data_IF_034774802237
#
_entry.id   IF_034774802237
#
_cell.length_a   1.000
_cell.length_b   1.000
_cell.length_c   1.000
_cell.angle_alpha   90.00
_cell.angle_beta   90.00
_cell.angle_gamma   90.00
#
_symmetry.space_group_name_H-M   'P 1'
#
loop_
_entity.id
_entity.type
_entity.pdbx_description
1 polymer ?
#
# COMPACT_ATOMS: atom_id res chain seq x y z
N UNK A 1 15.07 -33.12 -2.39
CA UNK A 1 15.04 -32.48 -3.58
C UNK A 1 14.44 -31.50 -4.62
N UNK A 2 14.33 -30.33 -4.23
CA UNK A 2 13.86 -29.39 -5.09
C UNK A 2 14.92 -29.01 -6.09
N UNK A 3 13.53 -29.53 -7.06
CA UNK A 3 14.10 -29.50 -8.76
C UNK A 3 14.03 -27.84 -8.84
N UNK A 4 15.79 -27.41 -8.83
CA UNK A 4 16.13 -26.07 -9.32
C UNK A 4 15.21 -25.86 -10.60
N UNK A 5 14.38 -25.12 -11.04
CA UNK A 5 13.46 -24.33 -11.95
C UNK A 5 14.93 -23.27 -12.50
N UNK A 6 15.76 -23.77 -12.90
CA UNK A 6 16.60 -22.73 -13.49
C UNK A 6 15.65 -21.65 -14.38
N UNK A 7 15.48 -20.34 -13.92
CA UNK A 7 14.53 -19.50 -13.90
C UNK A 7 15.30 -17.97 -14.88
N UNK A 8 14.91 -18.02 -16.16
CA UNK A 8 16.06 -16.91 -17.09
C UNK A 8 15.61 -15.84 -16.33
N UNK A 9 16.20 -15.38 -15.32
CA UNK A 9 16.07 -13.77 -14.77
C UNK A 9 16.18 -12.89 -16.13
N UNK A 10 17.59 -13.57 -16.70
CA UNK A 10 18.11 -12.08 -17.63
C UNK A 10 17.06 -12.20 -18.77
N UNK A 11 16.30 -12.87 -19.32
CA UNK A 11 15.16 -13.07 -20.41
C UNK A 11 14.23 -12.30 -19.68
N UNK A 12 13.82 -12.68 -18.47
CA UNK A 12 12.75 -11.84 -17.52
C UNK A 12 13.27 -10.12 -17.23
N UNK A 13 14.09 -10.00 -17.06
CA UNK A 13 14.49 -8.36 -17.03
C UNK A 13 14.41 -7.66 -18.61
N UNK A 14 15.12 -8.49 -19.09
CA UNK A 14 14.76 -7.71 -21.18
C UNK A 14 13.36 -7.43 -21.70
N UNK A 15 12.66 -8.42 -20.95
CA UNK A 15 11.30 -8.49 -21.35
C UNK A 15 10.66 -7.44 -20.30
N UNK A 16 11.25 -6.93 -18.99
CA UNK A 16 10.58 -5.95 -18.43
C UNK A 16 10.92 -4.66 -18.64
N UNK A 17 11.98 -4.17 -19.29
CA UNK A 17 13.17 -3.54 -19.93
C UNK A 17 12.28 -3.08 -21.14
N UNK A 18 11.49 -3.89 -21.70
CA UNK A 18 10.76 -3.51 -23.07
C UNK A 18 9.54 -2.93 -22.99
N UNK A 19 8.76 -2.76 -21.26
CA UNK A 19 7.63 -2.79 -21.08
C UNK A 19 7.41 -1.56 -19.98
N UNK A 20 8.59 -1.45 -19.11
CA UNK A 20 8.45 -0.58 -18.19
C UNK A 20 9.87 -0.33 -17.88
N UNK A 21 9.81 0.63 -16.78
CA UNK A 21 11.01 1.05 -16.27
C UNK A 21 11.42 0.28 -15.21
N UNK A 22 12.60 -0.24 -15.44
CA UNK A 22 13.27 -1.19 -14.44
C UNK A 22 14.12 -0.48 -13.87
N UNK A 23 13.84 -0.83 -12.31
CA UNK A 23 13.99 0.31 -11.14
C UNK A 23 15.49 -0.12 -10.98
N UNK A 24 16.37 -0.94 -11.57
CA UNK A 24 17.19 -1.81 -11.19
C UNK A 24 18.45 -1.17 -12.24
N UNK A 25 17.65 -0.63 -13.32
CA UNK A 25 18.53 0.32 -14.02
C UNK A 25 19.72 1.71 -13.79
N UNK A 26 20.66 2.01 -14.46
CA UNK A 26 21.04 2.42 -14.32
C UNK A 26 20.97 4.40 -15.56
N UNK A 27 20.62 5.73 -14.69
CA UNK A 27 20.16 6.40 -15.26
C UNK A 27 18.57 6.58 -15.15
N UNK A 28 18.13 6.00 -14.72
CA UNK A 28 16.57 6.00 -14.46
C UNK A 28 15.47 7.10 -14.20
N UNK A 29 16.57 7.56 -13.10
CA UNK A 29 16.45 9.45 -12.68
C UNK A 29 16.41 10.36 -13.92
N UNK A 30 17.42 9.99 -14.59
CA UNK A 30 17.23 11.28 -16.10
C UNK A 30 15.93 10.86 -16.49
N UNK A 31 15.55 9.91 -17.04
CA UNK A 31 14.30 9.49 -17.51
C UNK A 31 12.55 9.93 -16.87
N UNK A 32 12.90 10.02 -15.46
CA UNK A 32 11.37 10.36 -15.22
C UNK A 32 11.41 11.29 -14.20
N UNK A 33 10.21 12.35 -14.07
CA UNK A 33 10.18 13.67 -13.58
C UNK A 33 8.92 13.40 -12.68
N UNK A 34 8.18 14.53 -11.16
CA UNK A 34 7.27 14.43 -11.01
C UNK A 34 6.20 14.96 -11.73
N UNK A 35 4.99 14.91 -11.38
CA UNK A 35 4.11 15.49 -12.64
C UNK A 35 2.79 15.92 -11.87
N UNK A 36 2.41 17.03 -11.66
CA UNK A 36 1.02 17.67 -10.58
C UNK A 36 -0.12 17.28 -12.01
N UNK A 37 -0.97 16.37 -11.27
CA UNK A 37 -2.17 16.67 -11.84
C UNK A 37 -3.61 17.61 -10.48
N UNK A 38 -4.82 17.31 -10.99
CA UNK A 38 -5.37 18.41 -10.29
C UNK A 38 -5.85 17.68 -8.47
N UNK A 39 -5.46 15.95 -8.28
CA UNK A 39 -5.66 15.85 -7.58
C UNK A 39 -4.20 15.24 -6.38
N UNK A 40 -3.28 15.04 -7.28
CA UNK A 40 -2.50 14.00 -6.68
C UNK A 40 -0.87 14.51 -7.71
N UNK A 41 0.08 14.02 -7.39
CA UNK A 41 1.17 14.13 -8.09
C UNK A 41 2.05 12.49 -8.39
N UNK A 42 1.99 12.03 -9.78
CA UNK A 42 3.02 11.05 -9.47
C UNK A 42 4.18 11.41 -10.80
N UNK A 43 5.36 10.07 -10.32
CA UNK A 43 5.86 10.11 -11.45
C UNK A 43 5.37 9.35 -13.01
N UNK A 44 5.92 10.10 -13.42
CA UNK A 44 6.09 10.15 -15.04
C UNK A 44 7.25 10.04 -16.20
N UNK A 45 7.34 9.78 -16.98
CA UNK A 45 8.39 9.40 -17.90
C UNK A 45 8.50 11.03 -18.80
N UNK A 46 9.61 11.90 -18.77
CA UNK A 46 10.17 13.35 -19.28
C UNK A 46 9.75 13.40 -20.73
N UNK A 47 10.11 12.38 -21.39
CA UNK A 47 9.24 12.46 -22.69
C UNK A 47 8.07 13.16 -22.86
N UNK A 48 7.33 12.31 -22.00
CA UNK A 48 5.97 12.49 -22.44
C UNK A 48 5.29 13.90 -21.63
N UNK A 49 6.22 14.35 -20.26
CA UNK A 49 6.05 15.68 -20.06
C UNK A 49 6.57 16.73 -21.33
N UNK A 50 7.42 16.24 -21.39
CA UNK A 50 8.33 17.53 -22.91
C UNK A 50 7.24 17.14 -24.43
N UNK A 51 6.64 16.29 -24.51
CA UNK A 51 5.72 15.95 -25.62
C UNK A 51 3.89 16.79 -25.09
N UNK A 52 3.63 16.53 -24.33
CA UNK A 52 2.61 17.28 -23.29
C UNK A 52 2.88 18.80 -23.27
N UNK A 53 3.82 19.77 -22.91
CA UNK A 53 4.62 21.32 -22.84
C UNK A 53 4.53 21.72 -24.46
N UNK A 54 5.09 20.46 -25.39
CA UNK A 54 5.03 21.15 -26.77
C UNK A 54 3.67 21.60 -27.09
N UNK A 55 3.04 19.97 -26.82
CA UNK A 55 1.49 20.27 -27.89
C UNK A 55 0.76 21.93 -27.16
N UNK A 56 0.69 21.98 -25.95
CA UNK A 56 0.39 23.53 -25.25
C UNK A 56 0.91 24.35 -26.03
N UNK A 57 2.37 24.51 -26.13
CA UNK A 57 2.82 25.71 -27.22
C UNK A 57 2.63 26.13 -28.39
N UNK A 58 1.77 24.95 -28.97
CA UNK A 58 1.41 24.75 -30.55
C UNK A 58 0.28 24.98 -30.83
N UNK A 59 -0.70 25.28 -28.81
CA UNK A 59 -2.03 25.59 -29.36
C UNK A 59 -3.00 24.42 -29.77
N UNK A 60 -2.66 23.46 -29.70
CA UNK A 60 -3.19 22.34 -29.99
C UNK A 60 -4.20 22.11 -28.76
N UNK A 61 -5.31 21.50 -29.01
CA UNK A 61 -6.08 20.93 -27.44
C UNK A 61 -5.02 20.48 -26.55
N UNK A 62 -5.15 20.72 -25.53
CA UNK A 62 -4.18 19.52 -24.74
C UNK A 62 -4.52 18.11 -24.94
N UNK A 63 -3.44 17.43 -25.23
CA UNK A 63 -3.47 15.86 -25.27
C UNK A 63 -3.75 15.16 -24.34
N UNK A 64 -3.58 13.70 -24.59
CA UNK A 64 -3.55 13.10 -22.62
C UNK A 64 -3.00 13.84 -22.26
N UNK A 65 -3.06 13.85 -20.48
CA UNK A 65 -2.20 13.86 -19.93
C UNK A 65 -1.20 12.88 -19.78
N UNK A 66 -0.10 13.35 -19.38
CA UNK A 66 0.93 12.48 -18.87
C UNK A 66 0.97 11.11 -18.18
N UNK A 67 0.94 10.27 -18.75
CA UNK A 67 0.86 8.89 -17.61
C UNK A 67 1.77 8.58 -17.19
N UNK A 68 1.52 7.90 -15.73
CA UNK A 68 2.41 7.78 -14.54
C UNK A 68 3.43 6.65 -14.93
N UNK A 69 4.49 6.52 -14.97
CA UNK A 69 5.13 5.95 -15.32
C UNK A 69 5.36 4.79 -14.73
N UNK A 70 5.39 2.91 -15.01
CA UNK A 70 5.26 2.21 -15.06
C UNK A 70 6.55 1.42 -14.18
N UNK A 71 6.70 2.00 -12.95
CA UNK A 71 7.97 1.29 -12.32
C UNK A 71 7.84 -0.51 -12.70
N UNK A 72 9.20 -0.60 -12.30
CA UNK A 72 8.81 -2.29 -11.98
C UNK A 72 10.48 -2.79 -11.80
N UNK A 73 10.24 -4.03 -10.92
CA UNK A 73 11.20 -4.76 -10.20
C UNK A 73 10.71 -6.46 -9.81
N UNK A 74 12.31 -7.56 -9.53
CA UNK A 74 12.07 -8.32 -9.15
C UNK A 74 11.90 -8.28 -7.77
N UNK A 75 11.19 -8.49 -6.80
CA UNK A 75 11.33 -8.64 -5.28
C UNK A 75 11.02 -10.09 -4.41
N UNK A 76 11.46 -9.63 -3.23
CA UNK A 76 10.63 -10.52 -2.66
C UNK A 76 9.64 -9.65 -1.58
N UNK A 77 8.47 -10.46 -1.47
CA UNK A 77 7.38 -9.98 -0.66
C UNK A 77 7.95 -10.36 1.28
N UNK A 78 7.85 -9.43 2.24
CA UNK A 78 8.54 -9.52 3.31
C UNK A 78 7.70 -10.37 3.74
N UNK A 79 8.19 -11.19 5.45
CA UNK A 79 7.09 -12.22 5.93
C UNK A 79 6.78 -11.27 6.98
N UNK A 80 7.77 -10.31 7.54
CA UNK A 80 7.37 -9.61 8.81
C UNK A 80 6.58 -8.38 9.38
N UNK A 81 6.32 -7.94 7.97
CA UNK A 81 5.39 -6.81 7.37
C UNK A 81 4.69 -6.65 6.32
N UNK A 82 3.60 -8.31 6.15
CA UNK A 82 2.77 -8.05 5.45
C UNK A 82 1.16 -8.26 5.73
N UNK A 83 0.67 -7.29 5.15
CA UNK A 83 -0.98 -6.89 5.83
C UNK A 83 -1.56 -6.41 4.21
N UNK A 84 -1.15 -7.43 3.53
CA UNK A 84 -2.10 -7.94 1.91
C UNK A 84 -2.88 -8.81 2.10
N UNK A 85 -3.94 -8.54 3.04
CA UNK A 85 -4.94 -9.52 3.74
C UNK A 85 -6.03 -9.06 2.69
N UNK A 86 -7.16 -9.03 2.57
CA UNK A 86 -8.79 -9.15 1.75
C UNK A 86 -8.94 -7.59 2.51
N UNK A 87 -8.91 -7.67 3.82
CA UNK A 87 -9.51 -6.35 4.66
C UNK A 87 -8.60 -6.20 5.40
N UNK A 88 -6.80 -6.25 4.79
CA UNK A 88 -5.65 -5.01 5.36
C UNK A 88 -5.63 -5.52 6.94
N UNK A 89 -6.19 -6.43 7.82
CA UNK A 89 -6.45 -6.79 9.08
C UNK A 89 -7.56 -5.78 9.41
N UNK A 90 -8.10 -5.17 9.02
CA UNK A 90 -9.10 -3.90 9.67
C UNK A 90 -9.81 -4.10 10.65
N UNK A 91 -10.25 -3.55 11.60
CA UNK A 91 -11.21 -3.61 12.81
C UNK A 91 -11.56 -2.08 12.91
N UNK A 92 -13.00 -2.06 13.06
CA UNK A 92 -13.58 -0.69 13.78
C UNK A 92 -13.03 -0.43 15.34
N UNK A 93 -12.68 -1.10 15.87
CA UNK A 93 -12.02 -0.73 17.19
C UNK A 93 -10.76 -0.73 17.54
N UNK A 94 -10.05 -0.36 16.42
CA UNK A 94 -8.45 -0.29 16.28
C UNK A 94 -7.80 1.45 16.37
N UNK A 95 -7.90 1.78 17.07
CA UNK A 95 -7.14 3.54 17.01
C UNK A 95 -5.65 3.10 16.79
N UNK A 96 -5.03 4.26 16.29
CA UNK A 96 -5.79 5.78 16.00
C UNK A 96 -6.05 6.27 14.35
N UNK A 97 -5.81 5.19 14.14
CA UNK A 97 -5.85 5.69 12.49
C UNK A 97 -8.24 5.03 12.08
N UNK A 98 -8.87 6.08 12.21
CA UNK A 98 -10.17 5.91 11.99
C UNK A 98 -10.31 6.02 10.79
N UNK A 99 -9.80 4.69 9.52
CA UNK A 99 -10.02 4.74 8.41
C UNK A 99 -11.10 3.77 8.09
N UNK A 100 -12.29 4.43 7.38
CA UNK A 100 -13.16 3.05 7.39
C UNK A 100 -13.19 1.97 6.62
N UNK A 101 -13.54 1.17 6.30
CA UNK A 101 -13.11 0.04 5.79
C UNK A 101 -12.93 -0.04 4.32
N UNK A 102 -13.62 0.81 3.61
CA UNK A 102 -13.60 1.17 2.13
C UNK A 102 -12.22 2.35 2.04
N UNK A 103 -11.28 2.66 2.74
CA UNK A 103 -10.07 3.36 2.87
C UNK A 103 -9.23 2.56 2.88
N UNK A 104 -9.42 1.34 3.11
CA UNK A 104 -8.18 0.33 3.10
C UNK A 104 -7.57 -0.54 2.41
N UNK A 105 -5.91 -0.10 2.33
CA UNK A 105 -5.48 -0.38 1.32
C UNK A 105 -4.36 -1.68 1.80
N UNK A 106 -4.45 -2.96 1.76
CA UNK A 106 -3.22 -3.81 1.92
C UNK A 106 -2.07 -3.90 1.76
N UNK A 107 -1.48 -4.05 1.86
CA UNK A 107 0.35 -3.06 1.67
C UNK A 107 1.21 -4.31 2.28
N UNK A 108 2.46 -4.30 2.25
CA UNK A 108 3.63 -5.31 2.05
C UNK A 108 4.67 -4.36 1.86
N UNK A 109 5.70 -5.04 2.64
CA UNK A 109 7.13 -4.36 2.40
C UNK A 109 7.94 -5.47 1.06
N UNK A 110 8.48 -4.72 0.55
CA UNK A 110 9.38 -5.73 -0.31
C UNK A 110 10.74 -5.88 0.33
N UNK A 111 11.47 -6.80 -0.13
CA UNK A 111 12.99 -7.41 0.72
C UNK A 111 13.44 -8.16 -0.71
N UNK A 112 14.96 -8.42 -0.30
CA UNK A 112 15.84 -8.74 -1.44
C UNK A 112 15.47 -10.51 -1.76
N UNK A 113 14.98 -10.53 -2.77
CA UNK A 113 15.04 -11.58 -3.63
C UNK A 113 16.03 -12.59 -3.58
N UNK A 114 17.29 -12.72 -2.68
CA UNK A 114 18.50 -13.35 -2.76
C UNK A 114 18.95 -14.39 -3.28
N UNK A 115 18.72 -13.95 -4.93
CA UNK A 115 18.83 -14.68 -5.83
C UNK A 115 20.01 -14.40 -6.51
N UNK A 116 21.29 -15.51 -6.70
CA UNK A 116 22.68 -14.40 -7.36
C UNK A 116 22.69 -13.46 -8.50
N UNK A 117 21.71 -14.35 -9.40
CA UNK A 117 21.84 -13.52 -10.76
C UNK A 117 20.86 -12.48 -10.84
N UNK A 118 20.17 -12.22 -9.21
CA UNK A 118 20.11 -10.31 -9.32
C UNK A 118 20.75 -9.53 -7.66
N UNK A 119 21.44 -10.46 -7.82
CA UNK A 119 22.48 -9.41 -6.96
C UNK A 119 23.00 -8.32 -7.22
N UNK A 120 22.37 -6.97 -6.55
CA UNK A 120 22.63 -5.62 -6.58
C UNK A 120 21.32 -4.82 -7.14
N UNK A 121 20.41 -5.57 -7.70
CA UNK A 121 19.39 -5.09 -8.08
C UNK A 121 18.43 -4.35 -7.25
N UNK A 122 18.22 -5.24 -6.10
CA UNK A 122 17.57 -4.77 -5.09
C UNK A 122 17.47 -3.57 -4.35
N UNK A 123 19.29 -3.52 -3.55
CA UNK A 123 19.54 -2.16 -3.47
C UNK A 123 19.56 -1.07 -3.79
N UNK A 124 20.03 -1.29 -5.53
CA UNK A 124 19.82 -0.26 -6.06
C UNK A 124 18.73 0.27 -6.81
N UNK A 125 17.55 -0.83 -6.63
CA UNK A 125 16.20 0.05 -7.38
C UNK A 125 15.24 0.56 -5.94
N UNK A 126 15.89 -0.20 -4.46
CA UNK A 126 15.19 0.50 -3.26
C UNK A 126 16.06 2.00 -3.07
N UNK A 127 17.28 2.12 -3.98
CA UNK A 127 17.89 3.84 -3.75
C UNK A 127 17.11 4.27 -4.53
N UNK A 128 16.76 4.01 -5.91
CA UNK A 128 16.68 4.72 -6.90
C UNK A 128 14.73 5.24 -6.52
N UNK A 129 14.21 4.13 -5.75
CA UNK A 129 12.93 4.84 -5.20
C UNK A 129 13.08 6.01 -4.00
N UNK A 130 14.59 5.54 -3.07
CA UNK A 130 14.80 6.65 -2.29
C UNK A 130 14.84 8.14 -2.62
N UNK A 131 15.35 8.03 -3.70
CA UNK A 131 16.34 9.53 -4.44
C UNK A 131 14.94 9.94 -5.18
N UNK A 132 14.25 9.02 -5.95
CA UNK A 132 12.50 9.90 -6.84
C UNK A 132 11.78 10.42 -5.54
N UNK A 133 11.89 9.98 -4.13
CA UNK A 133 11.26 10.58 -2.79
C UNK A 133 11.25 11.82 -2.59
N UNK A 134 13.15 12.14 -2.88
CA UNK A 134 13.99 13.68 -2.44
C UNK A 134 13.84 14.15 -3.56
N UNK A 135 13.53 13.92 -4.56
CA UNK A 135 13.84 14.81 -5.89
C UNK A 135 12.61 15.47 -5.78
N UNK A 136 10.99 15.24 -5.40
CA UNK A 136 10.16 15.43 -5.10
C UNK A 136 10.15 16.72 -4.38
N UNK A 137 10.78 16.82 -3.13
CA UNK A 137 10.83 17.85 -1.97
C UNK A 137 12.15 18.85 -2.86
N UNK A 138 12.87 18.27 -3.96
CA UNK A 138 14.04 19.47 -4.05
C UNK A 138 13.51 20.21 -5.44
N UNK A 139 12.26 19.52 -5.95
CA UNK A 139 11.72 20.55 -7.10
C UNK A 139 10.70 21.14 -6.47
N UNK A 140 9.79 21.07 -5.42
CA UNK A 140 9.16 21.74 -4.05
C UNK A 140 10.05 23.21 -4.04
N UNK A 141 10.91 23.16 -3.92
CA UNK A 141 11.93 23.80 -3.16
C UNK A 141 11.71 23.75 -1.79
N UNK A 142 11.31 22.56 -0.90
CA UNK A 142 10.94 21.98 0.16
C UNK A 142 12.54 21.44 0.74
N UNK A 143 12.76 21.59 2.16
CA UNK A 143 13.81 21.07 2.79
C UNK A 143 14.12 19.49 2.68
N UNK A 144 14.46 18.81 2.05
CA UNK A 144 15.22 17.54 2.14
C UNK A 144 14.91 16.63 3.13
N UNK A 145 15.52 17.90 4.45
CA UNK A 145 15.36 17.06 5.69
C UNK A 145 13.88 16.72 5.84
N UNK A 146 13.10 17.33 5.40
CA UNK A 146 11.29 16.98 5.62
C UNK A 146 11.34 15.46 5.03
N UNK A 147 12.00 14.80 4.00
CA UNK A 147 11.43 13.73 3.38
C UNK A 147 11.54 12.53 4.81
N UNK A 148 12.46 13.21 5.82
CA UNK A 148 12.69 11.96 7.04
C UNK A 148 11.01 12.03 7.73
N UNK A 149 10.26 12.98 7.58
CA UNK A 149 8.70 13.42 7.68
C UNK A 149 7.56 12.35 7.09
N UNK A 150 8.10 12.24 5.95
CA UNK A 150 7.50 11.95 5.02
C UNK A 150 6.47 10.40 5.60
N UNK A 151 5.56 9.82 4.51
CA UNK A 151 4.93 8.61 5.54
C UNK A 151 4.52 7.95 3.92
N UNK A 152 4.60 6.31 3.91
CA UNK A 152 4.13 5.56 3.09
C UNK A 152 4.97 4.71 2.46
N UNK A 153 5.50 4.88 1.69
CA UNK A 153 6.79 4.00 1.21
C UNK A 153 7.77 3.51 1.78
N UNK A 154 8.68 4.67 2.33
CA UNK A 154 10.01 4.18 2.71
C UNK A 154 9.75 4.57 4.19
N UNK A 155 9.60 4.26 5.43
CA UNK A 155 9.07 3.96 6.66
C UNK A 155 10.95 4.68 7.48
N UNK A 156 11.23 5.94 7.39
CA UNK A 156 12.02 6.76 7.56
C UNK A 156 12.20 6.69 9.27
N UNK A 157 10.94 6.89 10.00
CA UNK A 157 10.60 7.39 11.66
C UNK A 157 11.11 6.26 12.41
N UNK A 158 11.07 4.73 11.91
CA UNK A 158 11.20 4.05 13.12
C UNK A 158 12.98 3.62 13.29
N UNK A 159 13.95 3.71 11.95
CA UNK A 159 14.88 3.21 11.67
C UNK A 159 15.95 4.17 11.05
N UNK A 160 16.65 4.56 11.51
CA UNK A 160 17.28 5.64 11.27
C UNK A 160 18.84 5.58 11.77
N UNK A 161 19.89 5.65 10.15
CA UNK A 161 19.30 5.87 8.62
C UNK A 161 18.82 4.91 8.05
N UNK A 162 17.75 5.27 6.73
CA UNK A 162 16.99 4.09 5.98
C UNK A 162 17.73 3.21 5.19
N UNK A 163 17.49 2.20 5.59
CA UNK A 163 17.97 0.81 5.05
C UNK A 163 17.39 -0.11 4.27
N UNK A 164 18.23 -0.63 3.16
CA UNK A 164 17.34 -1.10 2.49
C UNK A 164 16.94 -2.61 2.95
N UNK A 165 17.34 -3.32 3.73
CA UNK A 165 16.87 -4.20 4.51
C UNK A 165 15.35 -4.30 5.01
N UNK A 166 15.19 -2.83 5.22
CA UNK A 166 13.50 -2.44 6.12
C UNK A 166 12.69 -2.71 4.52
N UNK A 167 13.05 -2.63 3.67
CA UNK A 167 12.62 -1.79 2.11
C UNK A 167 11.85 -1.07 2.18
N UNK A 168 10.91 -1.16 1.10
CA UNK A 168 9.48 -0.45 0.92
C UNK A 168 8.22 -1.23 0.74
N UNK A 169 7.38 0.29 1.40
CA UNK A 169 6.12 -0.66 1.41
C UNK A 169 5.72 -0.61 -0.33
N UNK A 170 4.64 -1.29 -0.48
CA UNK A 170 3.80 -1.46 -1.69
C UNK A 170 2.18 -1.51 -1.34
N UNK A 171 1.40 -0.95 -2.05
CA UNK A 171 -0.37 -1.42 -1.37
C UNK A 171 -0.80 -0.55 -2.73
N UNK A 172 -2.19 -1.57 -2.40
CA UNK A 172 -3.41 -1.11 -3.46
C UNK A 172 -4.55 -0.61 -2.15
N UNK A 173 -5.27 0.13 -3.23
CA UNK A 173 -6.77 0.34 -2.69
C UNK A 173 -7.88 -0.81 -3.43
N UNK A 174 -8.78 -1.70 -2.48
CA UNK A 174 -9.22 -2.61 -2.63
C UNK A 174 -10.89 -2.38 -2.87
N UNK A 175 -11.27 -1.16 -2.28
CA UNK A 175 -12.28 -0.47 -2.70
C UNK A 175 -12.71 0.78 -3.43
N UNK A 176 -13.55 0.67 -3.76
CA UNK A 176 -13.63 1.97 -5.23
C UNK A 176 -15.33 2.13 -5.24
N UNK A 177 -15.44 3.43 -4.95
CA UNK A 177 -16.55 3.50 -5.02
C UNK A 177 -17.42 3.98 -6.26
N UNK A 178 -18.44 3.18 -6.47
CA UNK A 178 -19.05 2.97 -7.37
C UNK A 178 -19.34 4.28 -8.28
N UNK A 179 -18.81 4.54 -9.43
CA UNK A 179 -18.88 5.82 -10.43
C UNK A 179 -19.93 5.68 -11.25
N UNK A 180 -20.50 6.67 -12.20
CA UNK A 180 -21.99 6.38 -12.51
C UNK A 180 -21.73 6.48 -14.18
N UNK A 181 -20.34 6.13 -14.26
CA UNK A 181 -19.94 5.55 -15.87
C UNK A 181 -19.15 4.20 -15.32
N UNK A 182 -20.21 2.91 -15.75
CA UNK A 182 -19.46 1.88 -15.53
C UNK A 182 -18.41 1.24 -17.34
N UNK A 183 -17.52 1.93 -16.91
CA UNK A 183 -15.84 1.57 -17.52
C UNK A 183 -16.08 0.34 -16.98
N UNK A 184 -15.52 -0.79 -18.28
CA UNK A 184 -15.98 -2.25 -18.50
C UNK A 184 -14.90 -2.68 -17.06
N UNK A 185 -15.40 -2.87 -16.30
CA UNK A 185 -15.30 -3.42 -14.66
C UNK A 185 -15.02 -5.04 -15.46
N UNK A 186 -13.70 -5.86 -15.41
CA UNK A 186 -13.20 -6.48 -15.51
C UNK A 186 -13.96 -7.80 -14.32
N UNK A 187 -15.00 -8.51 -15.13
CA UNK A 187 -15.68 -9.39 -14.15
C UNK A 187 -14.90 -10.80 -13.67
N UNK A 188 -13.97 -10.78 -12.93
CA UNK A 188 -13.02 -11.88 -12.21
C UNK A 188 -13.78 -12.87 -11.69
N UNK A 189 -15.24 -13.12 -11.81
CA UNK A 189 -16.18 -13.89 -11.23
C UNK A 189 -16.24 -13.51 -9.47
N UNK A 190 -17.00 -14.47 -9.47
CA UNK A 190 -17.87 -14.39 -7.68
C UNK A 190 -17.08 -14.29 -6.03
N UNK A 191 -15.83 -15.22 -6.59
CA UNK A 191 -14.39 -14.71 -5.45
C UNK A 191 -14.13 -13.58 -5.29
N UNK A 192 -13.99 -13.08 -6.63
CA UNK A 192 -13.76 -11.48 -6.58
C UNK A 192 -14.52 -10.45 -6.25
N UNK A 193 -16.01 -10.84 -5.76
CA UNK A 193 -16.81 -9.99 -5.96
C UNK A 193 -17.02 -9.21 -4.60
N UNK A 194 -17.70 -7.84 -4.12
CA UNK A 194 -17.75 -7.51 -2.95
C UNK A 194 -18.28 -8.04 -2.43
N UNK A 195 -19.65 -9.17 -2.94
CA UNK A 195 -20.28 -9.80 -1.95
C UNK A 195 -19.51 -11.07 -1.59
N UNK A 196 -18.83 -11.59 -1.73
CA UNK A 196 -17.89 -12.82 -1.15
C UNK A 196 -16.52 -12.03 -0.93
N UNK A 197 -15.86 -10.95 -0.54
CA UNK A 197 -15.07 -10.40 -0.38
C UNK A 197 -14.19 -10.54 1.39
N UNK A 198 -13.76 -11.15 1.33
CA UNK A 198 -13.39 -12.14 2.52
C UNK A 198 -12.51 -10.92 3.65
N UNK A 199 -13.41 -11.28 5.17
CA UNK A 199 -12.81 -9.87 6.32
C UNK A 199 -12.67 -11.38 7.00
N UNK A 200 -11.60 -10.56 7.69
CA UNK A 200 -10.69 -11.48 8.98
C UNK A 200 -11.22 -11.48 9.99
N UNK A 201 -11.87 -10.50 10.43
CA UNK A 201 -12.71 -10.45 11.51
C UNK A 201 -14.33 -9.81 11.28
N UNK A 202 -15.04 -10.91 12.06
CA UNK A 202 -16.20 -10.36 12.14
C UNK A 202 -17.13 -9.41 12.42
N UNK A 203 -16.27 -8.38 13.15
CA UNK A 203 -16.42 -7.19 13.11
C UNK A 203 -16.63 -6.70 11.82
N UNK A 204 -16.02 -6.86 10.94
CA UNK A 204 -16.02 -6.02 9.57
C UNK A 204 -16.60 -6.25 8.94
N UNK A 205 -17.76 -7.56 9.12
CA UNK A 205 -18.60 -7.95 8.15
C UNK A 205 -19.57 -6.72 8.25
N UNK A 206 -20.61 -6.03 8.85
CA UNK A 206 -21.14 -4.98 9.45
C UNK A 206 -21.25 -3.73 8.04
N UNK A 207 -19.73 -3.51 8.06
CA UNK A 207 -19.28 -2.47 7.46
C UNK A 207 -18.94 -2.70 6.13
N UNK A 208 -18.39 -4.15 5.72
CA UNK A 208 -18.39 -4.38 4.42
C UNK A 208 -19.71 -4.43 3.73
N UNK A 209 -20.70 -5.00 4.58
CA UNK A 209 -22.31 -4.90 4.02
C UNK A 209 -23.20 -3.68 4.14
N UNK A 210 -22.49 -2.66 4.56
CA UNK A 210 -22.66 -1.17 3.86
C UNK A 210 -22.00 -0.60 2.89
N UNK A 211 -20.83 -0.94 2.97
CA UNK A 211 -20.35 -0.69 1.39
C UNK A 211 -20.75 -1.24 0.36
N UNK A 212 -21.42 -2.59 0.41
CA UNK A 212 -21.44 -3.35 -0.77
C UNK A 212 -22.39 -2.65 -1.65
N UNK A 213 -23.19 -1.98 -1.60
CA UNK A 213 -24.23 -1.40 -2.46
C UNK A 213 -23.46 0.24 -3.38
N UNK A 214 -22.25 0.72 -2.58
CA UNK A 214 -21.90 2.29 -3.07
C UNK A 214 -20.66 2.07 -3.52
N UNK A 215 -19.78 0.66 -3.27
CA UNK A 215 -18.69 0.47 -4.00
C UNK A 215 -18.74 -0.55 -4.29
N UNK A 216 -17.67 -1.41 -5.35
CA UNK A 216 -16.74 -2.37 -6.21
C UNK A 216 -15.67 -2.57 -5.38
N UNK A 217 -15.83 -3.80 -5.46
CA UNK A 217 -13.93 -4.30 -5.05
C UNK A 217 -13.40 -4.71 -6.06
N UNK A 218 -11.93 -4.14 -5.85
CA UNK A 218 -10.89 -4.06 -7.04
C UNK A 218 -9.80 -4.93 -6.49
N UNK A 219 -9.75 -6.02 -7.19
CA UNK A 219 -8.70 -7.06 -6.42
C UNK A 219 -7.30 -6.89 -6.31
N UNK A 220 -6.67 -6.97 -5.87
CA UNK A 220 -4.80 -6.56 -5.84
C UNK A 220 -4.47 -8.05 -7.28
N UNK A 221 -3.98 -7.39 -8.36
CA UNK A 221 -3.53 -8.12 -9.27
C UNK A 221 -2.60 -8.64 -9.40
N UNK A 222 -2.77 -9.66 -8.55
CA UNK A 222 -1.65 -11.07 -8.36
C UNK A 222 -1.39 -12.33 -9.07
N UNK A 223 -1.17 -12.63 -9.92
CA UNK A 223 -0.97 -13.53 -10.81
C UNK A 223 -0.18 -15.14 -10.16
N UNK A 224 -0.70 -16.40 -10.40
CA UNK A 224 0.36 -17.25 -10.22
C UNK A 224 1.13 -17.91 -11.40
N UNK A 225 2.28 -17.94 -11.20
CA UNK A 225 3.24 -18.52 -12.66
C UNK A 225 2.45 -19.60 -13.25
N UNK A 226 1.97 -20.08 -13.17
CA UNK A 226 1.42 -21.29 -14.40
C UNK A 226 -0.09 -21.76 -13.52
N UNK A 227 -0.98 -21.73 -14.52
CA UNK A 227 -1.34 -21.71 -16.11
C UNK A 227 -1.33 -20.10 -15.54
N UNK A 228 -0.99 -19.30 -17.10
CA UNK A 228 -0.94 -18.21 -17.42
C UNK A 228 -2.21 -17.18 -17.52
N UNK A 229 -2.09 -16.26 -16.54
CA UNK A 229 -2.95 -15.21 -15.74
C UNK A 229 -4.08 -15.92 -15.38
N UNK A 230 -3.79 -17.19 -14.53
CA UNK A 230 -5.08 -17.01 -13.19
C UNK A 230 -4.43 -16.50 -12.13
N UNK A 231 -5.43 -15.24 -11.45
CA UNK A 231 -5.34 -14.72 -10.62
C UNK A 231 -5.56 -15.01 -9.30
N UNK A 232 -4.36 -14.81 -8.07
CA UNK A 232 -4.83 -15.47 -6.66
C UNK A 232 -5.73 -14.71 -6.11
N UNK A 233 -6.81 -15.35 -5.39
CA UNK A 233 -8.19 -14.84 -5.05
C UNK A 233 -7.88 -14.37 -3.64
N UNK A 234 -8.27 -13.08 -3.18
CA UNK A 234 -8.30 -12.17 -2.03
C UNK A 234 -8.16 -13.29 -0.80
N UNK A 235 -8.47 -14.25 -0.58
CA UNK A 235 -8.26 -14.93 0.96
C UNK A 235 -7.02 -16.07 0.35
N UNK A 236 -6.26 -16.28 -0.62
CA UNK A 236 -5.61 -16.72 -0.60
C UNK A 236 -4.07 -15.90 -0.50
N UNK A 237 -4.17 -14.81 -0.33
CA UNK A 237 -3.01 -13.37 -0.68
C UNK A 237 -2.21 -13.92 0.97
N UNK A 238 -2.74 -14.03 1.89
CA UNK A 238 -1.86 -14.38 2.91
C UNK A 238 -1.03 -15.63 2.90
N UNK A 239 -1.51 -16.77 2.46
CA UNK A 239 -0.89 -17.97 1.89
C UNK A 239 0.29 -18.01 0.81
N UNK A 240 0.10 -17.36 -0.13
CA UNK A 240 0.48 -17.36 -0.96
C UNK A 240 1.52 -16.41 -1.32
N UNK A 241 1.79 -15.42 -0.71
CA UNK A 241 2.65 -14.01 -0.77
C UNK A 241 3.31 -13.45 0.20
N UNK A 242 3.35 -14.21 1.09
CA UNK A 242 4.71 -13.74 2.33
C UNK A 242 6.17 -15.05 2.22
N UNK A 243 6.78 -14.15 1.71
CA UNK A 243 7.94 -14.77 1.43
C UNK A 243 8.68 -15.10 -0.36
N UNK A 244 7.38 -15.05 -1.03
CA UNK A 244 7.22 -15.62 -2.48
C UNK A 244 8.05 -14.06 -2.91
N UNK A 245 8.84 -14.88 -4.22
CA UNK A 245 9.60 -13.62 -5.36
C UNK A 245 8.74 -13.47 -6.23
N UNK A 246 8.46 -12.01 -6.76
CA UNK A 246 7.82 -11.75 -7.59
C UNK A 246 8.00 -10.85 -8.19
N UNK A 247 7.62 -10.48 -10.00
CA UNK A 247 7.79 -9.36 -10.46
C UNK A 247 6.70 -8.11 -10.41
N UNK A 248 7.56 -7.26 -9.68
CA UNK A 248 5.91 -6.27 -9.28
C UNK A 248 6.57 -5.00 -10.71
N UNK A 249 4.83 -4.61 -10.75
CA UNK A 249 5.14 -3.08 -11.38
C UNK A 249 3.78 -2.10 -10.72
N UNK A 250 4.71 -1.27 -10.46
CA UNK A 250 3.78 -0.27 -9.43
C UNK A 250 3.51 1.12 -9.77
N UNK A 251 2.82 2.49 -9.65
CA UNK A 251 2.73 3.71 -9.72
C UNK A 251 3.86 4.17 -8.56
N UNK A 252 4.45 5.36 -8.89
CA UNK A 252 4.42 6.00 -7.44
C UNK A 252 3.93 7.26 -7.83
N UNK A 253 3.17 7.74 -6.72
CA UNK A 253 1.98 8.38 -6.49
C UNK A 253 2.46 9.63 -4.96
N UNK A 254 1.99 10.54 -4.82
CA UNK A 254 2.38 11.63 -3.93
C UNK A 254 1.32 12.49 -3.36
N UNK A 255 0.51 11.95 -1.84
CA UNK A 255 -0.98 12.37 -1.68
C UNK A 255 -0.14 13.60 -0.61
N UNK A 256 -0.90 14.87 -0.55
CA UNK A 256 -0.58 16.16 0.82
C UNK A 256 -1.83 15.35 1.62
N UNK A 257 -1.75 14.68 2.81
CA UNK A 257 -3.29 14.55 3.62
C UNK A 257 -2.78 15.07 4.84
N UNK A 258 -3.63 15.78 5.71
CA UNK A 258 -3.49 16.23 6.97
C UNK A 258 -2.34 16.79 7.04
N UNK A 259 -1.97 17.75 6.28
CA UNK A 259 -0.52 18.54 6.25
C UNK A 259 0.68 17.74 6.73
N UNK A 260 0.62 16.39 5.62
CA UNK A 260 1.79 15.38 5.54
C UNK A 260 1.92 14.35 4.01
N UNK A 261 3.29 15.17 3.57
CA UNK A 261 3.54 14.14 2.18
C UNK A 261 3.24 12.92 2.96
N UNK A 262 2.68 12.17 1.93
CA UNK A 262 2.42 10.28 1.80
C UNK A 262 2.32 9.86 0.68
N UNK A 263 3.39 8.86 0.22
CA UNK A 263 3.97 8.57 -0.88
C UNK A 263 3.30 7.58 -1.01
N UNK A 264 2.88 6.75 -2.26
CA UNK A 264 2.12 5.41 -2.09
C UNK A 264 2.55 4.69 -3.45
N UNK A 265 3.35 3.84 -3.41
CA UNK A 265 4.05 2.41 -4.87
C UNK A 265 2.45 1.36 -4.69
N UNK A 266 1.71 2.22 -5.41
CA UNK A 266 0.42 1.88 -5.97
C UNK A 266 0.42 0.29 -6.93
N UNK A 267 -0.13 -0.44 -6.68
CA UNK A 267 0.25 -1.91 -7.54
C UNK A 267 -0.78 -2.20 -8.47
N UNK A 268 0.18 -2.11 -9.94
CA UNK A 268 -0.67 -2.27 -11.28
C UNK A 268 -0.82 -3.81 -11.18
N UNK A 269 0.36 -4.41 -10.73
CA UNK A 269 0.47 -5.88 -11.53
C UNK A 269 1.22 -6.69 -10.60
N UNK A 270 1.12 -7.94 -10.20
CA UNK A 270 2.33 -8.75 -9.62
C UNK A 270 2.29 -10.06 -10.02
N UNK A 271 3.36 -11.10 -10.23
CA UNK A 271 3.77 -11.86 -11.11
C UNK A 271 4.14 -12.57 -9.97
N UNK A 272 3.83 -13.93 -9.13
CA UNK A 272 4.43 -14.82 -8.20
C UNK A 272 5.41 -15.68 -9.59
N UNK A 273 6.87 -15.47 -9.25
CA UNK A 273 7.86 -15.98 -10.10
C UNK A 273 8.54 -17.31 -9.27
N UNK A 274 8.47 -17.01 -7.89
CA UNK A 274 8.78 -18.14 -7.04
C UNK A 274 8.00 -18.11 -5.95
N UNK A 275 7.26 -19.53 -5.67
CA UNK A 275 6.21 -19.52 -4.54
C UNK A 275 7.15 -19.47 -3.20
N UNK A 276 6.60 -19.09 -1.80
CA UNK A 276 7.20 -18.94 -0.80
C UNK A 276 7.27 -20.22 -0.08
N UNK A 277 8.45 -20.35 -0.06
CA UNK A 277 9.34 -21.90 0.69
C UNK A 277 8.40 -21.80 2.04
N UNK A 278 7.65 -22.77 2.19
CA UNK A 278 7.20 -23.16 3.28
C UNK A 278 7.66 -23.32 4.70
N UNK A 279 7.86 -22.69 5.31
CA UNK A 279 9.23 -23.51 6.76
C UNK A 279 9.08 -24.53 6.64
N UNK A 280 10.16 -25.01 7.16
CA UNK A 280 10.19 -26.45 7.43
C UNK A 280 9.44 -26.60 8.76
N UNK A 281 8.23 -27.37 8.71
CA UNK A 281 7.19 -27.29 9.63
C UNK A 281 8.23 -27.62 10.95
N UNK A 282 8.22 -26.05 11.81
CA UNK A 282 9.07 -26.01 13.15
C UNK A 282 9.15 -27.29 14.23
N UNK A 283 10.18 -27.84 14.27
CA UNK A 283 10.10 -29.31 14.71
C UNK A 283 9.28 -29.57 16.13
N UNK A 284 8.06 -30.10 15.69
CA UNK A 284 7.07 -29.91 16.83
C UNK A 284 7.75 -30.27 17.90
N UNK A 285 7.85 -29.30 18.72
CA UNK A 285 8.92 -29.47 19.95
C UNK A 285 7.79 -30.71 20.80
N UNK A 286 8.65 -32.12 20.76
CA UNK A 286 8.50 -33.30 21.08
C UNK A 286 7.90 -32.70 22.23
N UNK A 287 6.74 -33.02 23.02
CA UNK A 287 6.35 -32.95 24.35
C UNK A 287 7.19 -33.99 24.90
N UNK A 288 8.02 -33.62 25.76
CA UNK A 288 8.47 -34.84 26.10
C UNK A 288 8.15 -36.18 26.63
N UNK A 289 8.57 -37.22 26.26
CA UNK A 289 7.79 -38.21 26.63
C UNK A 289 8.93 -38.26 27.85
N UNK A 290 8.11 -38.09 29.09
CA UNK A 290 8.32 -38.25 30.37
C UNK A 290 9.61 -39.44 30.65
N UNK A 291 10.63 -39.83 30.00
CA UNK A 291 11.56 -40.64 30.31
C UNK A 291 11.16 -40.89 31.76
N UNK A 292 10.44 -41.65 32.26
CA UNK A 292 10.65 -42.49 33.91
C UNK A 292 11.79 -43.03 33.49
N UNK A 293 12.93 -42.68 34.50
CA UNK A 293 14.34 -42.81 34.34
C UNK A 293 13.87 -44.31 34.90
N UNK A 294 14.05 -45.82 34.62
CA UNK A 294 14.08 -46.80 35.96
C UNK A 294 15.38 -47.06 36.83
N UNK A 295 15.83 -45.51 37.13
CA UNK A 295 16.41 -45.55 37.94
C UNK A 295 16.17 -44.89 39.61
N UNK A 296 14.58 -45.96 40.03
CA UNK A 296 14.98 -46.28 41.00
C UNK A 296 15.85 -47.21 41.62
N UNK A 297 16.16 -46.43 42.46
CA UNK A 297 16.89 -46.89 43.54
C UNK A 297 17.82 -46.40 44.63
N UNK A 298 18.10 -46.07 45.78
CA UNK A 298 18.84 -45.56 46.57
C UNK A 298 19.90 -44.09 46.37
N UNK A 299 19.23 -43.21 47.17
CA UNK A 299 20.04 -42.67 48.33
C UNK A 299 19.12 -42.00 49.33
N UNK A 300 19.33 -42.05 50.99
CA UNK A 300 19.07 -41.37 51.68
C UNK A 300 19.80 -40.43 52.02
N UNK A 301 19.32 -39.23 52.25
CA UNK A 301 19.94 -38.22 53.62
C UNK A 301 20.18 -36.96 53.72
N UNK A 302 18.61 -36.69 53.77
CA UNK A 302 18.63 -35.32 54.97
C UNK A 302 19.66 -33.92 55.12
N UNK A 303 18.75 -32.91 56.08
CA UNK A 303 19.15 -31.81 55.61
C UNK A 303 20.07 -30.91 56.66
N UNK A 304 19.86 -29.82 56.26
CA UNK A 304 20.34 -28.80 57.18
C UNK A 304 22.09 -28.06 57.14
N UNK A 305 22.58 -27.31 56.63
CA UNK A 305 23.71 -26.39 57.08
C UNK A 305 23.51 -25.03 56.55
N UNK A 306 23.27 -23.68 56.87
CA UNK A 306 24.06 -22.77 57.51
C UNK A 306 25.67 -22.53 56.44
N UNK A 307 25.99 -21.23 56.40
CA UNK A 307 25.82 -19.95 56.40
C UNK A 307 27.14 -19.12 56.23
N UNK A 308 27.42 -18.00 55.71
CA UNK A 308 28.35 -16.54 56.25
C UNK A 308 28.77 -16.67 55.31
N UNK A 309 29.23 -15.60 54.77
CA UNK A 309 30.07 -14.35 54.33
C UNK A 309 31.12 -14.60 53.61
N UNK A 310 31.74 -13.92 52.87
CA UNK A 310 32.58 -12.63 52.66
C UNK A 310 33.18 -11.77 51.63
N UNK A 311 33.31 -10.10 51.24
CA UNK A 311 34.07 -9.54 51.00
C UNK A 311 34.38 -9.73 49.74
N UNK A 312 34.37 -8.58 48.38
CA UNK A 312 35.50 -7.67 48.50
C UNK A 312 34.76 -6.35 47.63
N UNK A 313 34.85 -5.25 48.46
CA UNK A 313 34.81 -3.67 47.51
C UNK A 313 36.04 -3.65 46.43
N UNK A 314 35.47 -2.72 45.70
CA UNK A 314 35.93 -1.27 44.83
C UNK A 314 35.55 -0.82 44.50
N UNK A 315 35.98 0.35 44.98
CA UNK A 315 35.15 1.72 44.51
C UNK A 315 35.60 2.01 43.06
N UNK A 316 34.69 3.41 42.46
CA UNK A 316 35.40 4.07 41.15
C UNK A 316 34.31 5.34 41.35
N UNK A 317 35.02 6.26 41.31
CA UNK A 317 34.21 7.56 41.27
C UNK A 317 33.71 7.73 39.93
N UNK A 318 32.33 8.03 39.37
CA UNK A 318 31.92 8.62 38.12
C UNK A 318 31.64 10.28 38.73
N UNK A 319 32.25 10.86 37.90
CA UNK A 319 31.84 12.48 37.76
C UNK A 319 30.34 12.33 36.77
N UNK A 320 29.71 13.20 37.56
CA UNK A 320 27.89 13.89 37.01
C UNK A 320 28.61 14.43 35.72
N UNK A 321 27.49 14.24 35.03
CA UNK A 321 27.04 15.02 33.71
C UNK A 321 25.79 14.74 33.85
N UNK A 322 25.19 16.17 33.87
CA UNK A 322 23.87 16.84 33.39
C UNK A 322 23.08 15.64 32.49
N UNK A 323 21.64 15.58 33.06
CA UNK A 323 20.51 14.24 32.28
C UNK A 323 19.88 16.02 32.21
N UNK A 324 19.18 16.23 31.01
CA UNK A 324 18.24 16.82 31.48
C UNK A 324 16.76 16.54 31.16
N UNK A 325 15.45 17.45 32.07
CA UNK A 325 14.32 15.80 32.28
C UNK A 325 13.54 15.91 30.85
N UNK A 326 12.94 15.06 30.54
CA UNK A 326 11.92 15.20 29.84
C UNK A 326 10.60 14.72 31.14
N UNK A 327 9.79 15.55 30.98
CA UNK A 327 8.37 15.86 31.72
C UNK A 327 7.33 14.73 30.76
N UNK A 328 7.12 13.31 31.87
CA UNK A 328 6.04 12.63 31.77
C UNK A 328 4.54 13.13 32.32
N UNK A 329 4.21 13.88 31.71
CA UNK A 329 2.40 14.16 31.55
C UNK A 329 1.43 12.68 31.62
N UNK A 330 1.38 12.50 32.53
CA UNK A 330 0.33 11.23 33.29
C UNK A 330 -1.10 12.40 32.72
N UNK A 331 -1.64 11.86 31.38
CA UNK A 331 -3.70 12.28 31.94
C UNK A 331 -4.13 12.06 33.00
N UNK A 332 -4.50 12.70 33.81
CA UNK A 332 -5.35 12.68 35.09
C UNK A 332 -6.80 11.28 35.19
N UNK A 333 -6.34 10.86 35.67
CA UNK A 333 -7.68 9.77 35.92
C UNK A 333 -9.17 10.52 36.53
N UNK A 334 -10.01 10.99 36.20
CA UNK A 334 -11.17 11.60 36.82
C UNK A 334 -12.31 10.74 36.91
N UNK A 335 -12.49 10.17 37.88
CA UNK A 335 -13.94 9.34 38.38
C UNK A 335 -14.88 10.24 38.25
N UNK A 336 -15.96 9.71 37.79
CA UNK A 336 -17.05 9.86 37.72
C UNK A 336 -18.27 8.72 37.98
N UNK A 337 -19.32 8.44 38.86
CA UNK A 337 -19.78 7.18 39.43
C UNK A 337 -20.96 7.63 39.39
N UNK A 338 -21.82 6.94 38.84
CA UNK A 338 -23.63 6.33 39.22
C UNK A 338 -24.42 7.28 38.41
N UNK A 339 -24.99 6.05 37.96
CA UNK A 339 -26.52 6.73 36.87
C UNK A 339 -27.40 5.14 36.20
N UNK A 340 -28.21 4.73 36.99
CA UNK A 340 -29.65 3.98 37.22
C UNK A 340 -29.43 2.60 36.12
N UNK A 341 -30.11 1.93 36.68
CA UNK A 341 -30.66 0.39 35.55
C UNK A 341 -32.11 0.92 34.76
N UNK A 342 -32.11 0.27 34.12
CA UNK A 342 -33.51 -0.60 34.22
C UNK A 342 -33.52 -1.51 32.95
N UNK A 343 -34.69 -2.84 33.35
CA UNK A 343 -34.02 -3.53 32.64
C UNK A 343 -35.50 -3.90 31.06
N UNK A 344 -35.15 -4.57 30.41
CA UNK A 344 -36.53 -4.51 29.33
C UNK A 344 -36.08 -6.53 29.11
N UNK A 345 -36.68 -6.86 29.31
CA UNK A 345 -37.62 -8.04 28.99
C UNK A 345 -37.01 -8.99 27.40
N UNK A 346 -36.34 -10.04 27.91
CA UNK A 346 -36.50 -11.12 27.01
C UNK A 346 -37.83 -11.65 26.40
N UNK A 347 -38.25 -11.95 24.99
CA UNK A 347 -39.14 -12.86 24.87
C UNK A 347 -38.77 -13.77 23.52
N UNK A 348 -38.53 -14.66 23.53
CA UNK A 348 -38.52 -15.93 22.90
C UNK A 348 -39.35 -16.64 22.08
N UNK A 349 -38.88 -17.15 20.78
CA UNK A 349 -39.43 -17.91 19.99
C UNK A 349 -40.65 -17.58 18.69
N UNK A 350 -39.79 -17.53 17.80
CA UNK A 350 -41.13 -18.90 16.85
C UNK A 350 -39.62 -19.44 15.56
N UNK A 351 -39.76 -21.15 15.62
CA UNK A 351 -39.42 -21.47 14.52
C UNK A 351 -40.57 -21.10 13.33
N UNK A 352 -40.56 -21.19 12.10
CA UNK A 352 -41.45 -22.08 10.98
C UNK A 352 -39.62 -23.01 9.99
N UNK A 353 -40.09 -23.91 9.98
CA UNK A 353 -39.47 -24.79 8.80
C UNK A 353 -40.37 -25.03 7.57
N UNK A 354 -40.00 -25.83 6.70
CA UNK A 354 -40.64 -26.17 5.34
C UNK A 354 -40.99 -24.84 4.07
N UNK A 355 -40.25 -25.12 3.26
CA UNK A 355 -40.41 -26.60 2.16
C UNK A 355 -39.72 -25.74 0.83
N UNK A 356 -39.24 -26.90 0.45
CA UNK A 356 -38.99 -27.20 -0.84
C UNK A 356 -40.20 -26.86 -1.57
N UNK A 357 -39.84 -26.40 -3.40
CA UNK A 357 -39.84 -26.63 -4.49
C UNK A 357 -39.24 -25.84 -5.48
N UNK A 358 -38.47 -26.63 -6.24
CA UNK A 358 -38.43 -27.15 -7.50
C UNK A 358 -38.43 -25.83 -8.38
N UNK A 359 -37.32 -26.53 -9.47
CA UNK A 359 -36.77 -25.55 -10.79
C UNK A 359 -37.95 -25.14 -11.87
N UNK A 360 -37.17 -23.75 -11.95
CA UNK A 360 -37.73 -23.47 -13.45
C UNK A 360 -36.66 -23.20 -14.35
N UNK A 361 -37.02 -23.37 -15.89
CA UNK A 361 -36.56 -23.21 -16.81
C UNK A 361 -35.92 -21.90 -16.95
N UNK A 362 -35.35 -20.98 -17.46
CA UNK A 362 -34.92 -20.09 -17.55
C UNK A 362 -34.73 -19.99 -19.18
N UNK A 363 -34.89 -19.51 -20.00
CA UNK A 363 -34.21 -19.56 -21.74
C UNK A 363 -33.58 -18.76 -21.74
N UNK A 364 -32.71 -18.38 -22.44
CA UNK A 364 -31.20 -17.86 -22.95
C UNK A 364 -31.58 -17.15 -23.70
N UNK A 365 -31.30 -15.64 -23.68
CA UNK A 365 -31.29 -14.20 -24.46
C UNK A 365 -30.18 -14.73 -25.62
N UNK A 366 -31.14 -14.92 -27.37
CA UNK A 366 -29.82 -14.74 -27.93
C UNK A 366 -29.97 -12.68 -28.06
N UNK A 367 -28.58 -12.58 -28.06
CA UNK A 367 -28.05 -11.31 -28.50
C UNK A 367 -27.94 -11.10 -29.56
N UNK A 368 -28.95 -10.53 -30.29
CA UNK A 368 -28.62 -10.09 -31.96
C UNK A 368 -28.05 -8.88 -31.84
N UNK A 369 -26.75 -8.23 -32.39
CA UNK A 369 -26.08 -7.21 -32.67
C UNK A 369 -26.65 -6.45 -33.74
N UNK A 370 -26.62 -4.95 -33.05
CA UNK A 370 -26.86 -3.73 -34.33
C UNK A 370 -26.27 -2.79 -34.24
N UNK A 371 -25.54 -2.64 -35.00
CA UNK A 371 -24.86 -1.46 -35.53
C UNK A 371 -25.18 -0.44 -34.62
N UNK A 372 -23.73 0.52 -34.10
CA UNK A 372 -23.55 1.94 -33.95
C UNK A 372 -24.04 2.95 -34.48
N UNK A 373 -24.67 3.68 -34.30
CA UNK A 373 -24.70 5.25 -34.76
C UNK A 373 -23.83 6.41 -34.20
N UNK A 374 -22.93 6.74 -35.04
CA UNK A 374 -22.35 7.86 -35.23
C UNK A 374 -23.34 9.00 -33.79
N UNK A 375 -22.02 9.46 -32.79
CA UNK A 375 -22.69 10.59 -31.74
C UNK A 375 -22.34 11.86 -33.03
N UNK A 376 -22.88 13.22 -32.11
CA UNK A 376 -23.38 14.26 -32.71
C UNK A 376 -22.99 15.16 -31.24
N UNK A 377 -22.65 16.21 -30.83
CA UNK A 377 -22.86 17.11 -29.91
C UNK A 377 -22.85 18.31 -30.21
N UNK A 378 -23.95 18.26 -29.03
CA UNK A 378 -25.10 19.28 -29.37
C UNK A 378 -24.26 20.83 -28.59
N UNK A 379 -24.51 21.68 -28.77
CA UNK A 379 -23.92 23.10 -28.52
C UNK A 379 -24.85 24.10 -27.83
N UNK A 380 -25.20 24.03 -26.93
CA UNK A 380 -25.82 24.93 -25.76
C UNK A 380 -24.70 26.26 -25.87
N UNK A 381 -25.65 27.37 -26.47
CA UNK A 381 -25.18 29.07 -26.40
C UNK A 381 -25.49 29.77 -24.44
N UNK A 382 -24.72 29.98 -23.82
CA UNK A 382 -25.20 30.65 -22.90
C UNK A 382 -24.59 32.33 -23.35
N UNK A 383 -25.09 33.12 -22.63
CA UNK A 383 -25.85 34.44 -23.50
C UNK A 383 -24.91 35.26 -21.80
N UNK A 384 -23.79 36.37 -22.48
CA UNK A 384 -23.75 38.00 -21.76
C UNK A 384 -24.34 38.38 -20.58
N UNK A 385 -23.72 38.90 -19.84
CA UNK A 385 -24.13 39.43 -18.81
C UNK A 385 -22.73 40.90 -18.52
N UNK A 386 -22.79 41.82 -19.00
CA UNK A 386 -21.45 43.43 -19.09
C UNK A 386 -21.60 43.56 -17.98
N UNK A 387 -20.34 44.21 -17.13
CA UNK A 387 -20.37 45.43 -16.53
C UNK A 387 -19.11 45.94 -16.60
N UNK A 388 -18.96 47.32 -17.31
CA UNK A 388 -18.27 48.36 -17.28
C UNK A 388 -17.74 49.63 -16.20
N UNK A 389 -16.43 49.35 -15.65
CA UNK A 389 -16.17 50.58 -15.28
C UNK A 389 -14.18 50.42 -15.29
N UNK A 390 -13.68 51.87 -15.02
CA UNK A 390 -12.65 51.94 -15.97
C UNK A 390 -11.51 52.47 -16.15
N UNK A 391 -11.03 52.95 -17.56
CA UNK A 391 -9.38 53.11 -17.63
C UNK A 391 -8.67 54.36 -16.55
N UNK A 392 -7.06 53.95 -15.98
CA UNK A 392 -6.82 54.94 -15.92
C UNK A 392 -5.12 54.72 -16.24
N UNK A 393 -4.88 55.58 -17.28
CA UNK A 393 -3.57 55.68 -18.05
C UNK A 393 -2.59 56.16 -17.47
N UNK A 394 -1.17 55.74 -17.26
CA UNK A 394 0.43 55.80 -17.37
C UNK A 394 0.96 57.29 -16.67
N UNK A 395 2.42 57.34 -16.85
CA UNK A 395 3.14 56.25 -17.25
C UNK A 395 4.63 55.96 -16.43
N UNK A 396 5.45 55.20 -17.28
CA UNK A 396 7.06 55.16 -17.32
C UNK A 396 8.02 54.52 -16.39
N UNK A 397 8.90 53.62 -15.95
CA UNK A 397 9.97 53.34 -17.07
C UNK A 397 10.85 52.65 -15.77
N UNK A 398 11.87 51.85 -16.27
CA UNK A 398 12.93 51.19 -15.84
C UNK A 398 13.09 49.68 -15.69
N UNK A 399 14.16 49.20 -16.93
CA UNK A 399 15.14 48.13 -16.90
C UNK A 399 14.65 46.28 -16.39
N UNK A 400 15.23 45.53 -17.19
CA UNK A 400 14.74 44.29 -17.10
C UNK A 400 15.86 43.19 -16.04
N UNK A 401 15.47 42.41 -15.54
CA UNK A 401 16.03 41.74 -14.44
C UNK A 401 15.44 40.53 -14.81
N UNK A 402 15.80 39.62 -15.16
CA UNK A 402 15.93 38.52 -15.41
C UNK A 402 15.36 37.22 -14.29
N UNK A 403 13.99 37.47 -14.58
CA UNK A 403 13.02 36.68 -13.91
C UNK A 403 12.64 35.47 -14.55
N UNK A 404 13.14 34.41 -13.55
CA UNK A 404 12.69 32.81 -13.95
C UNK A 404 10.87 32.77 -13.64
N UNK A 405 10.31 32.91 -15.10
CA UNK A 405 8.28 32.73 -14.77
C UNK A 405 7.77 31.77 -14.11
N UNK A 406 7.57 31.85 -12.64
CA UNK A 406 6.64 30.33 -11.87
C UNK A 406 5.33 30.99 -12.30
N UNK A 407 5.11 29.89 -13.31
CA UNK A 407 3.48 30.38 -13.70
C UNK A 407 2.89 29.57 -12.50
N UNK A 408 2.50 30.79 -11.51
CA UNK A 408 1.13 30.47 -10.57
C UNK A 408 -0.27 30.07 -10.91
N UNK A 409 -0.60 28.71 -10.96
CA UNK A 409 -1.76 28.23 -11.20
C UNK A 409 -2.47 28.92 -10.01
N UNK A 410 -3.38 30.29 -10.45
CA UNK A 410 -4.71 30.85 -9.81
C UNK A 410 -5.59 29.27 -9.16
N UNK A 411 -5.48 28.47 -7.69
CA UNK A 411 -6.38 28.12 -7.38
C UNK A 411 -7.76 28.75 -7.48
N UNK A 412 -9.02 28.40 -7.82
CA UNK A 412 -10.04 29.13 -7.63
C UNK A 412 -10.88 27.75 -6.59
#
# INVERSE_FOLDING_TARGET
MSAETDFDFEGLRTKLRAKCVYLADDGILERLEWFETLNFEHVVLKDDVDNYKKCMEDGAPPGNLPQPARLAGIFRISRRSFFMRACGRWKPDTPPLYLSLEEVRPSAYTADPGIPELEGDYPKSWENVDELLREWYRSQNEDEAKVSESRGVIDRNTKKPPNPANGFKIGRRVFEKRSESPERLEDHGPRFSIENWPVEFSEAQPYLDEIKSTHIAHPIPVYYPDPENDLIPPDRYYDDLPGAIVRLEFHLNHYFIGGRHTFAADIMRMKVLVRPSVPPPSPKKRKGIQSKGDFSDEDKRSPKRQAVSSSTDANVPQHGLLRPAWGFMSPNKTKATLGAKTPVKAESAERHAVSSSTGVNVPQPKFQASPSKPWTPNRTKATRGAEKTPVKTEPEEESPTKGKQKIMWLRK
#
